data_IF_814634448991
#
_entry.id   IF_814634448991
#
_cell.length_a   1.000
_cell.length_b   1.000
_cell.length_c   1.000
_cell.angle_alpha   90.00
_cell.angle_beta   90.00
_cell.angle_gamma   90.00
#
_symmetry.space_group_name_H-M   'P 1'
#
loop_
_entity.id
_entity.type
_entity.pdbx_description
1 polymer ?
#
# COMPACT_ATOMS: atom_id res chain seq x y z
N UNK A 1 -14.00 26.66 7.37
CA UNK A 1 -13.53 25.07 7.68
C UNK A 1 -14.70 24.49 7.28
N UNK A 2 -14.59 23.73 5.87
CA UNK A 2 -15.48 22.50 5.63
C UNK A 2 -16.29 21.99 6.24
N UNK A 3 -17.31 21.71 6.54
CA UNK A 3 -18.53 20.66 7.30
C UNK A 3 -19.18 19.88 5.91
N UNK A 4 -19.67 18.62 6.70
CA UNK A 4 -20.46 17.57 6.31
C UNK A 4 -22.06 17.59 7.17
N UNK A 5 -22.75 18.25 6.39
CA UNK A 5 -24.31 18.45 7.14
C UNK A 5 -25.10 16.90 6.34
N UNK A 6 -25.14 16.24 7.80
CA UNK A 6 -25.95 14.98 6.95
C UNK A 6 -27.49 15.44 7.63
N UNK A 7 -29.26 15.34 7.01
CA UNK A 7 -29.98 14.75 7.45
C UNK A 7 -30.48 13.44 7.15
N UNK A 8 -30.54 12.37 8.12
CA UNK A 8 -31.02 11.12 8.33
C UNK A 8 -32.49 10.48 8.00
N UNK A 9 -32.48 9.41 8.23
CA UNK A 9 -33.81 8.98 8.00
C UNK A 9 -33.62 8.38 6.54
N UNK A 10 -33.10 8.09 5.40
CA UNK A 10 -32.94 7.75 4.21
C UNK A 10 -32.29 6.25 4.11
N UNK A 11 -32.84 4.93 3.51
CA UNK A 11 -32.48 3.96 2.77
C UNK A 11 -31.43 4.57 1.59
N UNK A 12 -30.08 4.11 2.15
CA UNK A 12 -29.03 4.10 0.85
C UNK A 12 -29.42 3.11 -0.28
N UNK A 13 -30.05 3.12 -1.23
CA UNK A 13 -30.40 2.79 -2.53
C UNK A 13 -29.33 3.23 -3.58
N UNK A 14 -29.26 2.11 -4.65
CA UNK A 14 -28.74 2.36 -5.61
C UNK A 14 -26.75 1.44 -5.97
N UNK A 15 -26.32 2.44 -6.82
CA UNK A 15 -25.03 1.34 -7.52
C UNK A 15 -23.90 2.38 -7.03
N UNK A 16 -22.94 1.98 -6.54
CA UNK A 16 -20.95 2.60 -6.47
C UNK A 16 -20.25 1.91 -7.27
N UNK A 17 -19.14 2.42 -7.49
CA UNK A 17 -18.20 1.99 -7.73
C UNK A 17 -16.75 2.80 -6.62
N UNK A 18 -16.15 1.96 -5.70
CA UNK A 18 -14.73 2.59 -4.81
C UNK A 18 -13.79 2.90 -6.02
N UNK A 19 -13.07 3.90 -4.92
CA UNK A 19 -11.65 4.41 -5.47
C UNK A 19 -10.95 3.82 -5.84
N UNK A 20 -9.63 3.76 -5.92
CA UNK A 20 -8.46 2.78 -5.90
C UNK A 20 -8.15 2.50 -4.58
N UNK A 21 -7.61 1.49 -4.01
CA UNK A 21 -7.15 1.37 -2.61
C UNK A 21 -5.78 2.29 -2.36
N UNK A 22 -6.25 3.49 -1.32
CA UNK A 22 -4.65 4.27 -1.20
C UNK A 22 -3.72 3.57 -0.50
N UNK A 23 -3.95 2.44 0.31
CA UNK A 23 -2.71 2.05 0.73
C UNK A 23 -2.07 1.02 -0.40
N UNK A 24 -2.48 0.90 -1.34
CA UNK A 24 -1.62 0.20 -2.86
C UNK A 24 -1.13 0.85 -3.53
N UNK A 25 -1.73 2.30 -3.27
CA UNK A 25 -1.65 3.18 -4.55
C UNK A 25 0.01 4.30 -4.53
N UNK A 26 -0.06 3.92 -2.59
CA UNK A 26 1.25 4.85 -1.70
C UNK A 26 2.31 3.59 -2.58
N UNK A 27 2.58 2.51 -1.52
CA UNK A 27 4.11 1.76 -2.34
C UNK A 27 4.24 1.48 -3.71
N UNK A 28 2.86 1.69 -4.78
CA UNK A 28 3.00 1.37 -5.96
C UNK A 28 3.71 2.56 -6.71
N UNK A 29 3.46 3.81 -5.98
CA UNK A 29 3.84 5.14 -6.16
C UNK A 29 5.46 4.83 -5.98
N UNK A 30 5.88 4.76 -5.21
CA UNK A 30 7.13 4.53 -4.63
C UNK A 30 7.67 3.52 -5.16
N UNK A 31 7.18 2.76 -6.01
CA UNK A 31 8.04 1.40 -6.60
C UNK A 31 8.40 1.66 -8.00
N UNK A 32 7.44 2.94 -8.64
CA UNK A 32 7.52 3.16 -9.81
C UNK A 32 9.00 3.97 -9.67
N UNK A 33 9.77 4.10 -8.31
CA UNK A 33 11.05 5.21 -8.26
C UNK A 33 12.18 4.13 -8.55
N UNK A 34 12.35 2.46 -8.82
CA UNK A 34 13.04 1.54 -9.00
C UNK A 34 13.14 0.84 -10.73
N UNK A 35 12.29 1.88 -11.89
CA UNK A 35 13.20 2.23 -12.79
C UNK A 35 12.95 3.38 -13.82
N UNK A 36 14.01 2.89 -14.79
CA UNK A 36 14.18 4.29 -15.30
C UNK A 36 12.67 4.79 -16.57
N UNK A 37 12.37 3.42 -16.95
CA UNK A 37 11.48 3.37 -18.17
C UNK A 37 9.72 3.86 -17.41
N UNK A 38 9.07 4.42 -18.07
CA UNK A 38 7.78 4.95 -17.85
C UNK A 38 6.96 3.86 -17.33
N UNK A 39 6.07 3.98 -16.01
CA UNK A 39 5.09 3.23 -15.87
C UNK A 39 4.14 3.97 -15.72
N UNK A 40 2.70 3.25 -15.89
CA UNK A 40 1.37 3.86 -16.16
C UNK A 40 0.53 2.80 -14.92
N UNK A 41 0.14 3.94 -14.04
CA UNK A 41 -1.12 3.52 -12.93
C UNK A 41 -2.41 4.03 -13.48
N UNK A 42 -3.11 3.48 -13.19
CA UNK A 42 -4.54 3.64 -13.67
C UNK A 42 -5.59 3.48 -12.33
N UNK A 43 -6.46 3.89 -12.11
CA UNK A 43 -7.45 4.09 -10.33
C UNK A 43 -6.86 4.97 -9.22
N UNK A 44 -5.52 5.31 -10.24
CA UNK A 44 -5.53 6.26 -8.92
C UNK A 44 -6.06 7.27 -8.03
N UNK A 45 -6.46 6.93 -6.71
CA UNK A 45 -7.42 8.01 -5.78
C UNK A 45 -6.76 9.72 -6.16
N UNK A 46 -7.42 10.47 -5.99
CA UNK A 46 -7.36 11.59 -5.96
C UNK A 46 -7.58 11.82 -4.43
N UNK A 47 -6.56 11.85 -3.37
CA UNK A 47 -6.57 12.14 -2.38
C UNK A 47 -4.70 12.65 -1.14
N UNK A 48 -5.21 13.41 -0.56
CA UNK A 48 -4.30 14.10 0.00
C UNK A 48 -2.92 13.37 0.17
N UNK A 49 -2.86 12.27 1.24
CA UNK A 49 -1.58 11.01 1.27
C UNK A 49 -1.43 11.12 -0.27
N UNK A 50 -1.92 10.59 -1.52
CA UNK A 50 -1.62 10.12 -2.76
C UNK A 50 -0.64 11.63 -3.61
N UNK A 51 -1.46 12.79 -3.16
CA UNK A 51 -1.03 13.86 -3.54
C UNK A 51 0.41 14.41 -3.50
N UNK A 52 0.32 13.94 -1.92
CA UNK A 52 1.51 14.34 -1.03
C UNK A 52 2.51 13.59 -1.16
N UNK A 53 2.55 12.43 -1.67
CA UNK A 53 3.27 11.38 -2.53
C UNK A 53 3.85 11.84 -3.38
N UNK A 54 3.06 11.76 -4.81
CA UNK A 54 3.06 12.47 -5.93
C UNK A 54 4.36 13.82 -6.07
N UNK A 55 3.94 14.96 -4.99
CA UNK A 55 4.91 16.10 -4.61
C UNK A 55 5.90 15.76 -4.43
N UNK A 56 6.31 14.98 -3.03
CA UNK A 56 7.09 14.44 -2.95
C UNK A 56 8.10 13.23 -3.99
N UNK A 57 7.54 12.76 -4.89
CA UNK A 57 8.32 12.22 -5.94
C UNK A 57 9.05 13.21 -7.45
N UNK A 58 8.13 14.39 -7.13
CA UNK A 58 8.21 15.46 -7.90
C UNK A 58 9.37 16.10 -7.59
N UNK A 59 10.08 16.14 -6.50
CA UNK A 59 10.72 16.93 -5.77
C UNK A 59 12.15 16.63 -5.71
N UNK A 60 12.32 15.12 -5.87
CA UNK A 60 13.28 14.03 -6.26
C UNK A 60 13.64 14.16 -7.52
N UNK A 61 12.81 14.98 -8.73
CA UNK A 61 13.25 14.53 -10.07
C UNK A 61 12.41 13.92 -10.97
N UNK A 62 11.49 12.64 -10.19
CA UNK A 62 10.39 12.26 -11.20
C UNK A 62 9.10 13.34 -11.74
N UNK A 63 9.54 12.61 -12.68
CA UNK A 63 8.25 12.95 -13.90
C UNK A 63 7.13 12.74 -13.78
N UNK A 64 5.77 12.82 -13.44
CA UNK A 64 4.77 13.05 -13.32
C UNK A 64 3.52 13.37 -14.14
N UNK A 65 2.95 12.98 -15.22
CA UNK A 65 1.79 12.90 -15.87
C UNK A 65 0.94 12.51 -15.76
N UNK A 66 -0.49 12.86 -15.48
CA UNK A 66 -1.73 12.69 -15.70
C UNK A 66 -2.37 12.90 -17.32
N UNK A 67 -2.63 11.37 -17.32
CA UNK A 67 -2.70 10.79 -19.07
C UNK A 67 -4.31 10.55 -18.82
N UNK A 68 -5.21 10.33 -18.09
CA UNK A 68 -6.61 10.53 -18.48
C UNK A 68 -7.35 10.85 -16.74
N UNK A 69 -8.25 10.33 -16.57
CA UNK A 69 -9.49 10.12 -15.28
C UNK A 69 -8.52 9.01 -14.61
N UNK A 70 -8.17 9.38 -13.29
CA UNK A 70 -7.56 8.39 -12.16
C UNK A 70 -6.43 7.74 -12.57
N UNK A 71 -5.41 8.23 -13.55
CA UNK A 71 -4.62 8.02 -14.95
C UNK A 71 -3.69 8.52 -14.63
N UNK A 72 -2.08 8.14 -14.42
CA UNK A 72 -0.70 8.74 -14.35
C UNK A 72 -0.01 7.92 -15.36
N UNK A 73 0.86 8.60 -15.84
CA UNK A 73 2.28 8.37 -16.46
C UNK A 73 3.62 8.76 -15.31
N UNK A 74 3.99 7.78 -14.69
CA UNK A 74 5.41 8.39 -13.97
C UNK A 74 6.75 8.02 -14.40
N UNK A 75 7.70 8.38 -14.74
CA UNK A 75 9.14 8.43 -15.65
C UNK A 75 9.84 9.13 -14.63
N UNK A 76 10.88 8.01 -13.89
CA UNK A 76 12.07 8.21 -13.03
C UNK A 76 13.34 8.15 -13.65
N UNK A 77 13.47 8.36 -14.90
CA UNK A 77 14.73 8.23 -15.44
C UNK A 77 16.11 9.05 -15.07
N UNK A 78 15.39 9.97 -14.29
CA UNK A 78 16.54 11.32 -13.96
C UNK A 78 16.28 11.16 -12.40
N UNK A 79 16.88 11.12 -11.51
CA UNK A 79 16.43 11.38 -10.24
C UNK A 79 17.43 12.12 -9.22
N UNK A 80 16.64 12.85 -8.34
CA UNK A 80 17.78 13.87 -7.71
C UNK A 80 17.36 13.90 -6.83
N UNK A 81 18.41 12.90 -4.88
CA UNK A 81 18.10 12.73 -3.70
C UNK A 81 18.65 14.03 -3.63
N UNK A 82 19.47 14.78 -3.61
CA UNK A 82 20.07 16.12 -3.14
C UNK A 82 18.77 17.33 -3.10
N UNK A 83 17.59 17.18 -3.85
CA UNK A 83 17.12 17.89 -4.45
C UNK A 83 15.31 17.46 -3.09
N UNK A 84 15.47 16.31 -2.32
CA UNK A 84 14.52 15.93 -1.26
C UNK A 84 14.17 16.70 -0.44
N UNK A 85 12.77 17.18 -0.71
CA UNK A 85 12.11 18.46 0.64
C UNK A 85 11.68 17.22 1.47
N UNK A 86 12.17 17.98 2.83
CA UNK A 86 12.44 17.30 4.11
C UNK A 86 11.08 17.64 4.69
N UNK A 87 10.39 18.53 4.33
CA UNK A 87 8.98 19.13 4.73
C UNK A 87 8.04 18.33 4.04
N UNK A 88 8.13 17.75 2.73
CA UNK A 88 6.85 17.32 2.07
C UNK A 88 6.99 15.76 3.25
N UNK A 89 7.97 15.39 3.10
CA UNK A 89 8.66 13.94 4.04
C UNK A 89 7.79 13.96 5.47
N UNK A 90 7.46 15.18 5.92
CA UNK A 90 6.63 15.34 7.21
C UNK A 90 5.31 15.16 7.20
N UNK A 91 4.65 15.61 6.04
CA UNK A 91 3.35 15.50 6.00
C UNK A 91 2.57 14.31 5.63
N UNK A 92 3.65 13.06 4.99
CA UNK A 92 3.20 11.55 5.16
C UNK A 92 3.41 11.07 5.67
N UNK A 93 3.46 9.60 6.46
CA UNK A 93 3.78 9.06 7.40
C UNK A 93 4.39 7.71 6.15
N UNK A 94 3.91 7.46 5.10
CA UNK A 94 4.33 6.54 3.80
C UNK A 94 5.21 7.13 3.53
N UNK A 95 5.98 8.20 3.74
CA UNK A 95 7.22 9.10 2.61
C UNK A 95 8.26 8.07 3.46
N UNK A 96 8.53 6.67 4.62
CA UNK A 96 9.52 5.99 4.60
C UNK A 96 9.35 4.74 3.67
N UNK A 97 8.60 4.38 2.74
CA UNK A 97 8.47 3.46 1.69
C UNK A 97 9.11 3.62 0.59
N UNK A 98 10.08 5.35 0.62
CA UNK A 98 10.91 5.46 -0.51
C UNK A 98 12.52 4.90 -0.11
N UNK A 99 12.72 4.57 1.39
CA UNK A 99 13.75 4.10 2.00
C UNK A 99 14.53 2.66 1.16
N UNK A 100 13.63 1.38 0.73
CA UNK A 100 13.81 0.64 0.11
C UNK A 100 13.92 0.80 -1.44
N UNK A 101 13.20 1.02 -2.33
CA UNK A 101 13.80 1.91 -3.66
C UNK A 101 14.70 2.69 -3.85
N UNK A 102 14.96 3.62 -2.96
CA UNK A 102 16.01 4.79 -3.23
C UNK A 102 17.38 3.71 -2.54
N UNK A 103 17.62 3.15 -1.57
CA UNK A 103 18.57 2.14 -1.46
C UNK A 103 19.18 1.25 -2.79
N UNK A 104 17.48 0.70 -3.09
CA UNK A 104 18.14 0.07 -4.43
C UNK A 104 18.53 0.48 -5.81
N UNK A 105 18.16 1.45 -5.75
CA UNK A 105 18.63 2.45 -6.96
C UNK A 105 19.59 2.88 -7.02
N UNK A 106 19.72 4.13 -5.63
CA UNK A 106 20.67 4.88 -5.79
C UNK A 106 21.78 4.83 -4.69
N UNK A 107 21.55 4.10 -3.57
CA UNK A 107 22.82 3.28 -2.94
C UNK A 107 22.69 4.00 -1.41
N UNK A 108 21.66 5.23 -1.47
CA UNK A 108 21.48 6.08 0.01
C UNK A 108 20.43 6.98 -0.25
N UNK A 109 19.75 7.48 1.14
CA UNK A 109 18.92 7.96 1.52
C UNK A 109 18.87 8.72 2.96
N UNK A 110 18.55 9.91 2.72
CA UNK A 110 18.55 10.45 4.01
C UNK A 110 16.83 11.18 4.15
N UNK A 111 16.31 10.60 4.92
CA UNK A 111 14.82 10.52 5.71
C UNK A 111 14.62 11.24 6.88
N UNK A 112 13.79 12.59 6.94
CA UNK A 112 14.01 12.66 8.29
C UNK A 112 12.40 11.54 8.90
N UNK A 113 12.34 11.80 10.49
CA UNK A 113 11.50 11.03 10.82
C UNK A 113 9.92 11.22 9.74
N UNK A 114 8.95 9.93 9.77
CA UNK A 114 7.82 9.88 9.14
C UNK A 114 6.87 10.65 9.89
N UNK A 115 6.57 12.45 9.42
CA UNK A 115 5.36 12.92 10.12
C UNK A 115 4.21 11.82 10.05
N UNK A 116 3.01 12.66 9.71
CA UNK A 116 1.76 12.41 9.76
C UNK A 116 0.84 11.32 10.83
N UNK A 117 -0.24 11.68 10.84
CA UNK A 117 -1.22 10.90 11.89
C UNK A 117 -0.54 10.14 13.08
N UNK A 118 -0.99 10.54 14.18
CA UNK A 118 -0.62 10.37 15.47
C UNK A 118 -1.84 9.32 16.15
N UNK A 119 -1.37 8.29 15.03
CA UNK A 119 -2.49 6.72 15.61
C UNK A 119 -1.58 6.13 16.85
N UNK A 120 -1.19 6.23 17.89
CA UNK A 120 -0.59 5.37 18.73
C UNK A 120 1.30 5.84 18.46
N UNK A 121 2.05 4.13 18.97
CA UNK A 121 3.34 4.38 18.76
C UNK A 121 3.90 3.26 17.56
N UNK A 122 4.12 3.96 16.83
CA UNK A 122 4.46 3.44 15.23
C UNK A 122 5.55 3.10 15.13
N UNK A 123 6.54 1.82 15.19
CA UNK A 123 8.08 1.94 15.38
C UNK A 123 8.42 2.05 14.01
N UNK A 124 9.61 2.31 13.84
CA UNK A 124 10.17 2.62 12.10
C UNK A 124 11.60 1.32 12.48
N UNK A 125 11.91 0.63 13.61
CA UNK A 125 12.96 -0.81 13.49
C UNK A 125 12.59 -1.56 13.00
N UNK A 126 11.75 -2.02 12.67
CA UNK A 126 11.29 -3.19 11.82
C UNK A 126 11.44 -2.61 9.99
N UNK A 127 11.41 -1.41 9.54
CA UNK A 127 12.07 -0.95 8.65
C UNK A 127 14.01 -1.19 8.18
N UNK A 128 14.03 -0.60 9.48
CA UNK A 128 15.74 -0.56 9.70
C UNK A 128 16.37 -2.19 9.80
N UNK A 129 15.75 -2.56 10.56
CA UNK A 129 16.25 -4.57 10.97
C UNK A 129 16.10 -4.73 9.07
N UNK A 130 14.80 -4.88 8.64
CA UNK A 130 14.78 -5.49 7.69
C UNK A 130 16.06 -5.07 6.44
N UNK A 131 16.03 -3.66 5.88
CA UNK A 131 16.88 -3.56 5.35
C UNK A 131 18.39 -3.26 5.96
N UNK A 132 18.89 -3.23 7.13
CA UNK A 132 20.44 -4.29 7.63
C UNK A 132 20.31 -5.59 7.43
N UNK A 133 18.90 -6.57 7.21
CA UNK A 133 19.32 -7.87 6.89
C UNK A 133 19.62 -7.94 5.21
N UNK A 134 19.34 -6.91 4.46
CA UNK A 134 19.75 -6.87 3.03
C UNK A 134 20.99 -6.52 2.84
N UNK A 135 21.78 -6.34 3.83
CA UNK A 135 23.26 -4.69 3.87
C UNK A 135 23.10 -3.99 4.04
N UNK A 136 22.11 -3.09 4.36
CA UNK A 136 22.44 -1.42 4.33
C UNK A 136 22.72 -1.40 5.27
N UNK A 137 23.71 -0.33 5.49
CA UNK A 137 23.73 0.80 6.92
C UNK A 137 22.26 1.70 6.97
N UNK A 138 22.18 1.71 8.31
CA UNK A 138 21.30 2.38 8.64
C UNK A 138 21.50 3.25 10.14
N UNK A 139 21.54 4.57 10.24
CA UNK A 139 21.85 5.54 11.52
C UNK A 139 20.98 6.49 11.64
N UNK A 140 20.84 6.86 13.25
CA UNK A 140 20.05 8.27 13.32
C UNK A 140 21.08 8.65 14.02
N UNK A 141 20.84 10.17 12.80
CA UNK A 141 21.74 11.14 13.25
C UNK A 141 20.96 12.16 14.41
N UNK A 142 20.97 11.90 15.45
CA UNK A 142 20.48 12.83 16.58
C UNK A 142 20.08 14.01 16.82
N UNK A 143 21.00 14.38 15.99
CA UNK A 143 21.64 16.30 15.86
C UNK A 143 20.97 16.61 15.16
N UNK A 144 20.18 15.83 14.03
CA UNK A 144 19.81 16.53 12.97
C UNK A 144 18.43 15.80 12.72
N UNK A 145 18.37 15.33 13.60
CA UNK A 145 17.09 14.59 13.76
C UNK A 145 16.40 13.75 12.26
N UNK A 146 17.45 12.91 11.60
CA UNK A 146 17.71 12.09 10.28
C UNK A 146 18.16 10.61 10.47
N UNK A 147 17.20 10.21 9.55
CA UNK A 147 17.97 8.68 9.84
C UNK A 147 18.98 8.55 7.78
N UNK A 148 19.55 7.87 8.38
CA UNK A 148 20.66 7.76 7.37
C UNK A 148 20.81 6.29 6.34
N UNK A 149 20.66 5.98 5.58
CA UNK A 149 20.20 4.69 4.95
C UNK A 149 21.58 4.59 4.10
N UNK A 150 22.57 3.79 3.88
CA UNK A 150 23.61 3.45 2.93
C UNK A 150 23.72 2.15 2.34
N UNK A 151 23.80 1.69 1.17
CA UNK A 151 24.27 0.80 1.21
C UNK A 151 25.27 0.61 -0.46
N UNK A 152 26.52 0.05 -0.95
CA UNK A 152 27.02 -0.08 -1.94
C UNK A 152 26.81 -0.86 -2.51
N UNK A 153 25.96 -2.31 -2.21
CA UNK A 153 25.34 -3.25 -2.87
C UNK A 153 24.31 -3.71 -1.74
N UNK A 154 22.67 -4.03 -2.35
CA UNK A 154 22.26 -4.59 -1.18
C UNK A 154 22.19 -6.27 -1.89
N UNK A 155 22.40 -6.71 -0.77
CA UNK A 155 22.38 -8.64 -1.15
C UNK A 155 21.42 -9.59 -0.27
N UNK A 156 20.22 -10.06 -1.31
CA UNK A 156 19.83 -11.12 -0.67
C UNK A 156 19.72 -11.89 0.51
N UNK A 157 18.86 -12.61 1.69
CA UNK A 157 19.75 -12.80 2.76
C UNK A 157 17.61 -13.31 3.22
N UNK A 158 17.65 -14.63 3.92
CA UNK A 158 16.78 -15.16 4.65
C UNK A 158 16.42 -13.75 6.06
N UNK A 159 15.67 -13.05 5.89
CA UNK A 159 14.78 -11.95 6.90
C UNK A 159 14.01 -12.19 7.68
N UNK A 160 13.82 -12.22 8.83
CA UNK A 160 12.39 -12.54 10.10
C UNK A 160 11.95 -11.15 9.90
N UNK A 161 10.61 -10.45 9.71
CA UNK A 161 10.39 -9.12 10.48
C UNK A 161 9.57 -9.54 11.87
N UNK A 162 10.20 -8.24 12.78
CA UNK A 162 9.85 -8.67 14.36
C UNK A 162 8.33 -8.73 14.74
N UNK A 163 7.96 -8.15 13.41
CA UNK A 163 6.23 -7.57 13.60
C UNK A 163 5.62 -7.75 11.86
N UNK A 164 4.39 -8.25 11.85
CA UNK A 164 3.95 -8.53 10.41
C UNK A 164 3.98 -6.96 10.01
N UNK A 165 4.61 -6.19 9.71
CA UNK A 165 4.41 -4.92 9.73
C UNK A 165 4.16 -4.74 7.96
N UNK A 166 3.10 -4.36 7.62
CA UNK A 166 2.61 -3.82 6.01
C UNK A 166 3.82 -3.41 5.67
N UNK A 167 3.89 -1.67 6.28
CA UNK A 167 4.67 -0.84 5.37
C UNK A 167 6.64 -1.18 5.08
N UNK A 168 6.88 -2.24 6.12
CA UNK A 168 8.02 -2.52 6.78
C UNK A 168 8.26 -3.68 5.57
N UNK A 169 7.43 -4.79 5.22
CA UNK A 169 7.14 -5.62 4.14
C UNK A 169 7.12 -5.08 3.14
N UNK A 170 6.61 -4.10 2.89
CA UNK A 170 6.25 -3.53 1.68
C UNK A 170 7.69 -2.89 0.95
N UNK A 171 8.63 -2.05 1.93
CA UNK A 171 9.73 -1.54 1.76
C UNK A 171 10.93 -2.55 1.74
N UNK A 172 10.97 -3.73 2.10
CA UNK A 172 11.42 -5.06 2.31
C UNK A 172 11.79 -5.09 0.36
N UNK A 173 10.15 -5.41 0.39
CA UNK A 173 10.05 -5.95 -1.22
C UNK A 173 10.37 -5.12 -2.34
N UNK A 174 10.23 -3.90 -2.16
CA UNK A 174 10.85 -3.12 -3.42
C UNK A 174 12.21 -2.88 -2.92
N UNK A 175 12.95 -2.94 -1.90
CA UNK A 175 14.42 -3.49 -1.63
C UNK A 175 15.64 -4.43 -2.56
N UNK A 176 14.31 -5.64 -1.85
CA UNK A 176 15.12 -7.05 -2.55
C UNK A 176 14.68 -7.42 -4.09
N UNK A 177 14.13 -7.12 -4.47
CA UNK A 177 13.82 -6.93 -6.09
C UNK A 177 15.12 -6.89 -7.03
N UNK A 178 15.92 -5.81 -6.67
CA UNK A 178 16.89 -5.61 -7.52
C UNK A 178 18.15 -6.13 -6.56
N UNK A 179 18.01 -6.78 -5.06
CA UNK A 179 19.42 -7.15 -4.27
C UNK A 179 20.12 -8.33 -4.93
N UNK A 180 21.18 -8.44 -4.92
CA UNK A 180 21.95 -9.27 -5.44
C UNK A 180 21.52 -10.81 -4.92
N UNK A 181 21.08 -11.90 -5.89
CA UNK A 181 20.37 -13.15 -4.74
C UNK A 181 19.15 -13.15 -4.37
N UNK A 182 18.68 -14.67 -3.71
CA UNK A 182 17.24 -15.15 -3.02
C UNK A 182 17.37 -14.07 -1.77
N UNK A 183 15.78 -13.47 -1.57
CA UNK A 183 15.28 -12.72 0.08
C UNK A 183 14.62 -13.89 0.29
N UNK A 184 14.35 -14.38 1.46
CA UNK A 184 13.37 -15.21 1.80
C UNK A 184 13.06 -14.33 3.51
N UNK A 185 11.59 -13.71 3.00
CA UNK A 185 10.72 -12.65 3.56
C UNK A 185 9.93 -13.45 4.23
N UNK A 186 10.45 -13.70 6.28
CA UNK A 186 9.49 -14.59 6.65
C UNK A 186 8.36 -13.10 7.96
N UNK A 187 7.33 -13.85 8.19
CA UNK A 187 6.39 -12.89 9.06
C UNK A 187 6.20 -12.18 8.31
N UNK A 188 6.26 -11.86 7.22
CA UNK A 188 5.38 -10.79 5.89
C UNK A 188 4.10 -10.21 6.26
N UNK A 189 3.38 -9.10 6.34
CA UNK A 189 2.01 -9.06 6.26
C UNK A 189 1.60 -9.41 4.87
N UNK A 190 0.92 -9.76 4.92
CA UNK A 190 -0.14 -10.58 3.60
C UNK A 190 -1.73 -10.07 2.90
N UNK A 191 -1.62 -8.28 3.93
CA UNK A 191 -2.68 -7.47 3.12
C UNK A 191 -3.02 -7.83 1.06
N UNK A 192 -4.26 -7.16 0.97
CA UNK A 192 -4.57 -7.25 -0.48
C UNK A 192 -3.44 -6.08 -1.32
N UNK A 193 -2.88 -5.20 -0.63
CA UNK A 193 -1.99 -4.27 -1.02
C UNK A 193 -0.79 -4.80 -1.19
N UNK A 194 -0.36 -5.29 -0.13
CA UNK A 194 0.84 -6.20 -0.53
C UNK A 194 1.10 -6.67 -1.71
N UNK A 195 -0.18 -7.48 -2.00
CA UNK A 195 -0.57 -8.91 -2.67
C UNK A 195 -0.28 -7.95 -4.12
N UNK A 196 -1.01 -6.93 -4.35
CA UNK A 196 -0.99 -5.96 -5.50
C UNK A 196 0.40 -5.34 -5.92
N UNK A 197 1.49 -5.09 -4.87
CA UNK A 197 2.49 -4.52 -4.86
C UNK A 197 3.75 -5.67 -5.64
N UNK A 198 3.28 -7.04 -5.21
CA UNK A 198 4.03 -8.03 -5.67
C UNK A 198 3.60 -8.19 -7.15
N UNK A 199 2.44 -8.59 -7.13
CA UNK A 199 2.42 -8.74 -8.68
C UNK A 199 2.30 -7.18 -9.83
N UNK A 200 2.28 -5.98 -9.31
CA UNK A 200 2.79 -4.96 -9.98
C UNK A 200 4.52 -5.00 -10.33
N UNK A 201 5.04 -5.26 -9.18
CA UNK A 201 6.69 -5.53 -9.61
C UNK A 201 7.13 -6.71 -10.56
N UNK A 202 6.11 -7.79 -10.22
CA UNK A 202 6.62 -8.95 -11.28
C UNK A 202 5.89 -8.11 -13.15
N UNK A 203 4.93 -7.46 -13.28
CA UNK A 203 4.52 -7.01 -13.92
C UNK A 203 6.08 -6.60 -14.61
N UNK A 204 6.57 -5.69 -13.71
CA UNK A 204 7.57 -4.89 -14.19
C UNK A 204 8.82 -5.49 -14.14
N UNK A 205 8.62 -6.96 -14.39
CA UNK A 205 10.23 -7.99 -13.91
C UNK A 205 10.73 -8.05 -13.28
N UNK A 206 10.09 -8.15 -11.58
CA UNK A 206 10.77 -8.38 -10.75
C UNK A 206 10.02 -10.09 -10.66
N UNK A 207 10.95 -10.94 -9.87
CA UNK A 207 10.68 -12.34 -9.48
C UNK A 207 10.18 -12.67 -7.81
N UNK A 208 8.71 -12.58 -7.80
CA UNK A 208 8.26 -12.33 -6.16
C UNK A 208 7.56 -13.86 -6.48
N UNK A 209 7.63 -15.03 -5.05
CA UNK A 209 6.90 -15.69 -5.46
C UNK A 209 6.19 -15.63 -4.00
N UNK A 210 5.48 -17.08 -3.35
CA UNK A 210 4.29 -17.04 -2.72
C UNK A 210 3.79 -15.81 -2.17
N UNK A 211 2.94 -15.08 -2.82
CA UNK A 211 2.64 -13.72 -2.77
C UNK A 211 1.13 -13.67 -2.25
N UNK A 212 0.84 -13.20 -0.67
CA UNK A 212 -0.32 -13.67 -0.46
C UNK A 212 -0.31 -14.16 0.98
N UNK A 213 0.81 -14.99 1.02
CA UNK A 213 1.45 -15.82 2.14
C UNK A 213 2.43 -15.20 3.70
N UNK A 214 2.37 -15.50 4.05
CA UNK A 214 3.56 -14.69 5.36
C UNK A 214 4.98 -14.99 5.10
N UNK A 215 5.18 -15.93 3.67
CA UNK A 215 6.94 -16.02 3.42
C UNK A 215 6.68 -15.39 2.28
N UNK A 216 7.40 -14.83 1.68
CA UNK A 216 8.25 -14.43 0.08
C UNK A 216 9.15 -15.08 -0.20
N UNK A 217 9.25 -15.40 -1.19
CA UNK A 217 10.92 -15.51 -1.70
C UNK A 217 11.18 -14.57 -3.08
N UNK A 218 11.98 -13.69 -3.19
CA UNK A 218 12.40 -12.60 -3.88
C UNK A 218 13.54 -12.83 -4.67
N UNK A 219 13.86 -13.59 -5.71
CA UNK A 219 14.69 -13.88 -6.56
C UNK A 219 15.38 -12.21 -7.25
N UNK A 220 16.11 -11.58 -6.78
CA UNK A 220 16.78 -10.54 -6.84
C UNK A 220 17.21 -10.29 -8.89
N UNK A 221 16.40 -8.93 -9.26
CA UNK A 221 16.93 -8.95 -10.70
C UNK A 221 17.73 -7.77 -11.02
N UNK A 222 18.24 -7.56 -12.42
CA UNK A 222 19.25 -6.58 -12.50
C UNK A 222 18.97 -5.60 -12.51
N UNK A 223 17.53 -4.92 -13.15
CA UNK A 223 16.59 -4.13 -13.12
C UNK A 223 15.17 -4.83 -13.51
N UNK A 224 14.32 -3.40 -13.76
CA UNK A 224 13.15 -3.64 -13.72
C UNK A 224 12.19 -2.91 -15.08
N UNK A 225 11.43 -2.79 -15.44
CA UNK A 225 11.21 -2.54 -16.92
C UNK A 225 9.52 -1.47 -16.94
N UNK A 226 9.65 -0.56 -18.36
CA UNK A 226 8.00 -0.39 -17.96
C UNK A 226 7.08 -1.26 -17.92
N UNK A 227 5.66 -0.89 -17.28
CA UNK A 227 4.53 -1.39 -17.43
C UNK A 227 3.56 -0.66 -17.25
N UNK A 228 2.05 -0.98 -16.94
CA UNK A 228 0.89 -0.60 -16.91
C UNK A 228 0.16 -1.53 -15.49
N UNK A 229 -0.56 -0.94 -14.60
CA UNK A 229 -1.28 -1.42 -13.60
C UNK A 229 -2.29 -0.79 -13.37
N UNK A 230 -3.59 -1.18 -13.05
CA UNK A 230 -4.91 -0.83 -12.32
C UNK A 230 -4.98 -1.14 -10.68
N UNK A 231 -4.94 -0.06 -10.29
CA UNK A 231 -5.09 -0.35 -8.62
C UNK A 231 -6.43 -0.85 -8.44
N UNK A 232 -6.22 -1.67 -7.22
CA UNK A 232 -7.61 -2.28 -7.03
C UNK A 232 -8.46 -1.45 -6.34
N UNK A 233 -9.92 -1.40 -6.41
CA UNK A 233 -10.97 -0.68 -5.15
C UNK A 233 -10.22 -0.75 -3.75
N UNK A 234 -10.37 0.06 -3.01
CA UNK A 234 -10.00 0.08 -1.48
C UNK A 234 -11.06 -0.60 -0.62
N UNK A 235 -10.55 -1.87 -0.13
CA UNK A 235 -11.55 -2.56 0.00
C UNK A 235 -11.86 -2.23 1.90
N UNK A 236 -12.12 -0.79 2.13
CA UNK A 236 -11.83 0.06 3.28
C UNK A 236 -12.94 0.71 3.01
N UNK A 237 -13.05 1.04 1.80
CA UNK A 237 -14.42 1.87 1.08
C UNK A 237 -15.18 1.31 0.88
N UNK A 238 -15.43 -0.04 0.18
CA UNK A 238 -16.15 -0.99 0.03
C UNK A 238 -17.06 -1.22 1.03
N UNK A 239 -16.01 -2.00 2.20
CA UNK A 239 -16.52 -2.20 3.68
C UNK A 239 -17.77 -1.47 4.26
N UNK A 240 -17.03 0.11 4.19
CA UNK A 240 -17.66 1.28 4.63
C UNK A 240 -19.14 1.83 3.94
N UNK A 241 -19.54 1.41 2.79
CA UNK A 241 -20.52 1.49 1.49
C UNK A 241 -21.34 -0.09 2.34
N UNK A 242 -20.97 -0.95 2.57
CA UNK A 242 -21.86 -2.06 2.99
C UNK A 242 -22.11 -1.71 4.71
N UNK A 243 -21.66 -1.54 5.49
CA UNK A 243 -21.86 -0.66 6.63
C UNK A 243 -23.12 0.45 6.64
N UNK A 244 -22.92 1.06 5.48
CA UNK A 244 -23.53 2.45 5.54
C UNK A 244 -24.92 1.99 4.96
N UNK A 245 -24.76 0.70 4.04
CA UNK A 245 -26.24 0.04 3.11
C UNK A 245 -26.82 -0.71 4.60
N UNK A 246 -26.26 -1.62 5.45
CA UNK A 246 -27.31 -1.96 6.36
C UNK A 246 -27.74 -1.15 7.70
N UNK A 247 -26.87 0.11 8.01
CA UNK A 247 -27.37 0.76 8.85
C UNK A 247 -28.43 1.48 8.39
N UNK A 248 -28.65 1.61 7.76
CA UNK A 248 -29.77 2.63 6.69
C UNK A 248 -30.91 1.65 6.21
N UNK A 249 -30.91 0.17 6.21
CA UNK A 249 -31.87 -0.33 5.97
C UNK A 249 -32.52 -0.59 4.44
N UNK A 250 -30.96 -0.12 3.93
CA UNK A 250 -30.91 0.24 2.08
C UNK A 250 -30.58 -1.36 1.39
N UNK A 251 -30.47 -1.08 0.05
CA UNK A 251 -29.90 -2.15 -0.53
C UNK A 251 -28.80 -1.40 -1.47
N UNK A 252 -27.57 -1.84 -1.94
CA UNK A 252 -26.95 -1.25 -3.09
C UNK A 252 -25.92 -2.27 -3.52
N UNK A 253 -25.21 -1.86 -4.88
CA UNK A 253 -24.54 -2.50 -5.81
C UNK A 253 -22.96 -1.99 -5.68
N UNK A 254 -22.15 -2.94 -4.81
CA UNK A 254 -20.95 -2.16 -5.07
C UNK A 254 -20.00 -3.01 -6.34
N UNK A 255 -19.62 -2.10 -7.53
CA UNK A 255 -19.03 -2.73 -8.55
C UNK A 255 -17.51 -2.97 -8.90
N UNK A 256 -16.79 -4.11 -8.98
CA UNK A 256 -15.55 -4.17 -8.85
C UNK A 256 -14.93 -4.38 -7.35
N UNK A 257 -15.83 -4.97 -6.22
CA UNK A 257 -15.36 -4.79 -5.24
C UNK A 257 -14.14 -5.76 -4.78
N UNK A 258 -13.77 -6.74 -5.75
CA UNK A 258 -12.82 -7.81 -5.47
C UNK A 258 -13.40 -8.18 -4.02
N UNK A 259 -14.38 -9.65 -4.25
CA UNK A 259 -15.05 -10.17 -2.67
C UNK A 259 -13.95 -11.19 -2.04
N UNK A 260 -12.96 -11.80 -3.55
CA UNK A 260 -11.88 -12.81 -3.06
C UNK A 260 -10.93 -12.11 -1.36
N UNK A 261 -10.74 -10.57 -1.69
CA UNK A 261 -9.83 -10.71 -0.86
C UNK A 261 -10.65 -9.64 0.75
N UNK A 262 -12.36 -10.26 1.02
CA UNK A 262 -12.99 -9.71 1.86
C UNK A 262 -13.28 -11.15 2.81
N UNK A 263 -12.64 -12.23 2.42
CA UNK A 263 -13.27 -13.57 3.54
C UNK A 263 -13.32 -13.38 4.66
N UNK A 264 -11.93 -12.54 5.31
CA UNK A 264 -12.03 -12.56 6.98
C UNK A 264 -12.69 -11.25 7.24
N UNK A 265 -12.97 -10.37 6.34
CA UNK A 265 -14.05 -9.07 7.17
C UNK A 265 -15.37 -10.14 6.98
N UNK A 266 -16.06 -10.68 5.68
CA UNK A 266 -17.21 -11.65 6.08
C UNK A 266 -17.70 -12.13 6.95
N UNK A 267 -16.36 -13.07 7.62
CA UNK A 267 -16.06 -14.20 8.79
C UNK A 267 -16.67 -12.91 9.85
N UNK A 268 -16.48 -12.10 9.61
CA UNK A 268 -16.75 -11.36 10.89
C UNK A 268 -18.33 -10.49 10.63
N UNK A 269 -18.54 -10.00 9.71
CA UNK A 269 -19.74 -9.32 9.28
C UNK A 269 -20.72 -10.56 9.45
N UNK A 270 -20.44 -11.33 9.31
CA UNK A 270 -21.68 -12.68 9.41
C UNK A 270 -22.32 -12.77 10.52
N UNK A 271 -21.32 -13.20 11.91
CA UNK A 271 -21.33 -12.81 13.06
C UNK A 271 -22.22 -11.45 13.82
N UNK A 272 -22.12 -10.24 12.96
CA UNK A 272 -23.11 -9.49 13.29
C UNK A 272 -24.64 -9.74 12.50
N UNK A 273 -24.95 -10.90 12.04
CA UNK A 273 -25.88 -11.11 10.72
C UNK A 273 -25.96 -10.37 9.79
N UNK A 274 -24.90 -9.86 9.46
CA UNK A 274 -24.50 -8.84 7.99
C UNK A 274 -24.07 -9.77 6.92
N UNK A 275 -24.91 -9.82 5.80
CA UNK A 275 -24.31 -10.50 4.69
C UNK A 275 -24.88 -9.95 3.34
N UNK A 276 -24.00 -9.90 1.98
CA UNK A 276 -24.09 -10.01 0.95
C UNK A 276 -23.97 -10.88 0.20
N UNK A 277 -24.50 -10.54 -1.25
CA UNK A 277 -24.10 -11.56 -2.42
C UNK A 277 -23.08 -11.25 -3.49
N UNK A 278 -22.03 -12.07 -3.59
CA UNK A 278 -21.52 -12.14 -4.87
C UNK A 278 -21.74 -12.32 -6.28
N UNK A 279 -21.84 -11.09 -6.96
CA UNK A 279 -21.96 -11.60 -8.71
C UNK A 279 -20.76 -11.06 -9.66
N UNK A 280 -19.60 -12.01 -9.79
CA UNK A 280 -18.77 -12.06 -10.55
C UNK A 280 -17.92 -11.26 -9.71
N UNK A 281 -17.48 -10.09 -9.92
CA UNK A 281 -16.41 -8.94 -9.02
C UNK A 281 -17.30 -7.93 -8.16
N UNK A 282 -18.37 -8.23 -8.31
CA UNK A 282 -19.54 -7.02 -7.51
C UNK A 282 -20.17 -7.39 -6.21
N UNK A 283 -20.54 -6.76 -5.44
CA UNK A 283 -20.99 -7.51 -3.85
C UNK A 283 -22.56 -6.53 -4.08
N UNK A 284 -23.39 -7.48 -3.84
CA UNK A 284 -24.54 -6.69 -3.20
C UNK A 284 -25.50 -7.07 -1.89
N UNK A 285 -25.42 -5.77 -1.01
CA UNK A 285 -25.92 -5.87 -0.20
C UNK A 285 -27.67 -5.58 -0.12
N UNK A 286 -28.22 -6.71 0.57
CA UNK A 286 -29.53 -6.92 0.48
C UNK A 286 -30.09 -5.96 1.60
N UNK A 287 -31.25 -5.23 1.76
CA UNK A 287 -31.70 -3.84 2.50
C UNK A 287 -32.50 -4.81 3.74
N UNK A 288 -32.72 -6.98 3.42
CA UNK A 288 -33.30 -7.36 4.67
C UNK A 288 -31.91 -7.92 5.38
N UNK A 289 -31.23 -7.25 6.94
CA UNK A 289 -30.06 -8.15 7.08
C UNK A 289 -30.54 -8.71 8.36
N UNK A 290 -29.68 -9.74 9.32
CA UNK A 290 -30.69 -10.24 10.34
C UNK A 290 -30.29 -9.68 11.66
N UNK A 291 -28.79 -8.87 11.49
CA UNK A 291 -28.89 -7.87 12.68
C UNK A 291 -28.59 -8.60 14.37
N UNK A 292 -28.43 -10.08 14.05
CA UNK A 292 -28.22 -10.81 15.29
C UNK A 292 -26.28 -11.27 15.46
N UNK A 293 -26.16 -10.96 16.52
CA UNK A 293 -25.16 -11.51 17.22
C UNK A 293 -24.93 -12.54 17.41
N UNK A 294 -23.73 -13.42 16.07
CA UNK A 294 -23.68 -15.27 16.87
C UNK A 294 -22.74 -14.97 17.83
N UNK A 295 -22.92 -15.65 19.24
CA UNK A 295 -21.53 -15.81 20.02
C UNK A 295 -21.42 -16.66 19.67
N UNK A 296 -19.55 -16.80 20.30
CA UNK A 296 -18.76 -17.94 19.99
C UNK A 296 -18.99 -19.22 20.60
N UNK A 297 -18.90 -20.26 20.12
CA UNK A 297 -19.23 -21.87 19.86
C UNK A 297 -19.52 -22.32 21.76
N UNK A 298 -20.69 -22.17 22.18
CA UNK A 298 -20.95 -22.33 23.78
C UNK A 298 -21.76 -21.13 24.48
N UNK A 299 -21.88 -20.34 23.62
CA UNK A 299 -22.14 -19.04 23.99
C UNK A 299 -20.82 -17.96 24.95
N UNK A 300 -20.07 -17.99 23.95
CA UNK A 300 -18.40 -17.34 24.77
C UNK A 300 -18.08 -16.13 23.80
#
# INVERSE_FOLDING_TARGET
>A
MEQFVIQGGYPLEGKVTPSGNKNAALPLLAACFLTEEPVRLHNVPDIQDVNAMRSLLESMGVKIKTIGDHSIEVNAAHVHLADFDPDLCKRIRASILLAGPALARCGELRLPPPGGDVIGRRRVDTHILALRGLGAQAEYDRANHVFHFRSDKLKGNVILLDEASVTATENTIMAAVTAEGETILRNAASEPHIQELCQFLNILGAQIDNVGSNTLHIQGVQKLHKGEFTIGPDYLEVVSYIGAAVVTNGSIRIFNARPQYLDMISMVFNRLGVYWDVVGEDIIVPNEQQLVIEPDLGGA
#
